data_IF_863688776746
#
_entry.id   IF_863688776746
#
_cell.length_a   1.000
_cell.length_b   1.000
_cell.length_c   1.000
_cell.angle_alpha   90.00
_cell.angle_beta   90.00
_cell.angle_gamma   90.00
#
_symmetry.space_group_name_H-M   'P 1'
#
loop_
_entity.id
_entity.type
_entity.pdbx_description
1 polymer ?
#
# COMPACT_ATOMS: atom_id res chain seq x y z
N UNK A 1 -1.91 -17.40 -16.07
CA UNK A 1 -0.88 -16.94 -15.60
C UNK A 1 -1.38 -15.89 -14.47
N UNK A 2 -0.50 -16.09 -12.82
CA UNK A 2 -1.08 -15.03 -12.48
C UNK A 2 -0.77 -13.65 -12.52
N UNK A 3 -1.23 -13.28 -12.38
CA UNK A 3 -1.49 -11.31 -12.16
C UNK A 3 -0.21 -10.61 -12.01
N UNK A 4 0.62 -11.15 -10.70
CA UNK A 4 1.99 -10.66 -9.86
C UNK A 4 3.23 -11.45 -10.53
N UNK A 5 2.90 -12.53 -11.65
CA UNK A 5 4.30 -12.98 -11.99
C UNK A 5 5.30 -12.48 -12.70
N UNK A 6 5.03 -11.42 -12.87
CA UNK A 6 6.04 -10.71 -13.84
C UNK A 6 6.72 -9.62 -13.09
N UNK A 7 5.90 -9.42 -12.24
CA UNK A 7 6.82 -8.57 -11.02
C UNK A 7 8.08 -9.17 -10.03
N UNK A 8 7.76 -10.50 -9.89
CA UNK A 8 8.66 -11.54 -9.31
C UNK A 8 9.99 -11.63 -9.85
N UNK A 9 10.27 -10.75 -10.91
CA UNK A 9 11.37 -11.22 -11.71
C UNK A 9 12.40 -9.73 -11.04
N UNK A 10 11.87 -9.05 -10.20
CA UNK A 10 12.45 -8.47 -9.50
C UNK A 10 12.32 -8.28 -8.31
N UNK A 11 11.55 -9.10 -7.75
CA UNK A 11 11.28 -8.94 -6.34
C UNK A 11 12.38 -9.55 -5.87
N UNK A 12 13.25 -9.67 -4.84
CA UNK A 12 14.27 -9.52 -3.88
C UNK A 12 15.54 -9.93 -4.46
N UNK A 13 15.49 -8.84 -5.31
CA UNK A 13 16.60 -8.83 -6.55
C UNK A 13 17.47 -7.71 -6.26
N UNK A 14 18.50 -7.48 -6.44
CA UNK A 14 19.34 -6.24 -6.68
C UNK A 14 18.85 -5.27 -7.33
N UNK A 15 18.67 -4.07 -7.42
CA UNK A 15 18.48 -3.26 -8.07
C UNK A 15 18.64 -2.78 -9.74
N UNK A 16 20.07 -3.35 -9.05
CA UNK A 16 21.12 -3.16 -10.90
C UNK A 16 21.39 -4.22 -11.43
N UNK A 17 20.33 -5.13 -11.17
CA UNK A 17 20.12 -6.36 -12.08
C UNK A 17 19.02 -6.20 -12.58
N UNK A 18 17.98 -5.44 -12.25
CA UNK A 18 17.05 -5.30 -13.06
C UNK A 18 16.79 -5.32 -14.48
N UNK A 19 15.25 -5.79 -15.53
CA UNK A 19 15.74 -5.07 -16.75
C UNK A 19 15.54 -3.59 -16.64
N UNK A 20 16.08 -3.68 -17.50
CA UNK A 20 15.84 -1.78 -18.00
C UNK A 20 14.64 -1.67 -18.66
N UNK A 21 14.01 -2.30 -19.30
CA UNK A 21 12.78 -1.92 -19.56
C UNK A 21 11.83 -2.03 -18.55
N UNK A 22 11.56 -2.66 -17.12
CA UNK A 22 10.85 -2.58 -16.59
C UNK A 22 11.36 -0.97 -15.84
N UNK A 23 12.46 -0.71 -15.42
CA UNK A 23 13.18 0.22 -14.98
C UNK A 23 12.67 1.37 -15.80
N UNK A 24 12.92 1.86 -16.90
CA UNK A 24 12.18 2.66 -17.56
C UNK A 24 11.23 3.18 -17.75
N UNK A 25 10.33 1.64 -17.99
CA UNK A 25 8.55 1.72 -17.62
C UNK A 25 8.34 2.68 -16.39
N UNK A 26 8.96 1.99 -14.68
CA UNK A 26 8.38 2.63 -13.98
C UNK A 26 9.10 4.31 -14.17
N UNK A 27 9.77 4.51 -14.50
CA UNK A 27 10.68 6.18 -14.57
C UNK A 27 9.73 6.61 -15.18
N UNK A 28 8.78 6.57 -16.45
CA UNK A 28 8.69 7.49 -17.43
C UNK A 28 6.96 7.64 -16.71
N UNK A 29 6.27 6.27 -16.13
CA UNK A 29 4.50 6.37 -15.24
C UNK A 29 5.19 7.20 -14.34
N UNK A 30 6.45 7.07 -13.41
CA UNK A 30 6.12 8.21 -12.02
C UNK A 30 6.32 9.82 -12.38
N UNK A 31 7.24 9.61 -13.78
CA UNK A 31 7.20 10.84 -14.33
C UNK A 31 5.95 11.49 -15.06
N UNK A 32 5.29 10.90 -15.33
CA UNK A 32 3.95 11.11 -15.71
C UNK A 32 3.12 11.86 -14.76
N UNK A 33 2.96 10.64 -13.78
CA UNK A 33 2.36 10.96 -12.61
C UNK A 33 2.42 12.26 -11.33
N UNK A 34 4.03 12.45 -11.93
CA UNK A 34 3.99 13.78 -10.95
C UNK A 34 4.03 15.02 -11.47
N UNK A 35 3.28 15.06 -12.88
CA UNK A 35 2.73 16.24 -13.43
C UNK A 35 1.48 16.81 -13.35
N UNK A 36 0.80 15.86 -12.00
CA UNK A 36 -0.75 16.24 -11.67
C UNK A 36 -0.84 16.82 -10.36
N UNK A 37 -1.28 17.86 -10.89
CA UNK A 37 -1.26 19.24 -9.77
C UNK A 37 -2.70 19.14 -8.66
N UNK A 38 -3.48 17.90 -8.97
CA UNK A 38 -4.68 18.21 -8.12
C UNK A 38 -4.90 16.29 -8.22
N UNK A 39 -4.30 15.61 -7.79
CA UNK A 39 -4.41 14.30 -7.44
C UNK A 39 -5.76 14.19 -6.90
N UNK A 40 -6.70 12.91 -7.20
CA UNK A 40 -7.69 12.59 -6.24
C UNK A 40 -7.68 11.48 -5.60
N UNK A 41 -6.88 10.63 -5.41
CA UNK A 41 -5.85 10.02 -4.85
C UNK A 41 -4.11 10.21 -4.67
N UNK A 42 -3.92 10.02 -3.14
CA UNK A 42 -2.44 9.95 -2.43
C UNK A 42 -2.30 8.64 -2.59
N UNK A 43 -1.42 7.78 -3.35
CA UNK A 43 -1.07 6.54 -2.93
C UNK A 43 0.39 6.63 -2.19
N UNK A 44 0.98 6.16 -1.03
CA UNK A 44 1.60 6.14 0.04
C UNK A 44 2.41 5.18 0.35
N UNK A 45 3.68 4.97 0.10
CA UNK A 45 4.71 4.27 0.37
C UNK A 45 5.84 4.31 1.53
N UNK A 46 5.27 3.85 2.44
CA UNK A 46 6.31 3.80 3.28
C UNK A 46 7.81 2.42 3.64
N UNK A 47 8.75 3.14 3.27
CA UNK A 47 10.14 2.40 3.16
C UNK A 47 11.50 1.89 4.55
N UNK A 48 11.52 1.12 4.53
CA UNK A 48 13.02 1.15 5.71
C UNK A 48 13.21 -0.26 5.20
N UNK A 49 14.96 -0.16 4.85
CA UNK A 49 15.77 -1.23 4.43
C UNK A 49 15.22 -2.13 3.04
N UNK A 50 14.36 -1.59 1.88
CA UNK A 50 13.77 -2.37 0.95
C UNK A 50 14.02 -2.21 -0.09
N UNK A 51 15.61 -2.20 -0.90
CA UNK A 51 16.13 -1.80 -1.82
C UNK A 51 15.98 -2.98 -3.06
N UNK A 52 15.70 -4.35 -2.44
CA UNK A 52 15.29 -5.51 -3.29
C UNK A 52 13.82 -5.47 -3.69
N UNK A 53 13.01 -4.76 -2.80
CA UNK A 53 11.83 -4.90 -2.95
C UNK A 53 11.15 -3.68 -3.51
N UNK A 54 11.57 -2.56 -3.55
CA UNK A 54 11.02 -1.45 -4.17
C UNK A 54 10.35 -0.96 -5.43
N UNK A 55 11.51 -1.79 -6.48
CA UNK A 55 11.06 -1.57 -7.84
C UNK A 55 9.52 -2.76 -8.47
N UNK A 56 9.38 -4.07 -7.69
CA UNK A 56 8.43 -4.75 -7.97
C UNK A 56 7.40 -4.25 -7.33
N UNK A 57 7.10 -3.48 -6.51
CA UNK A 57 6.21 -2.72 -5.51
C UNK A 57 5.42 -1.67 -6.65
N UNK A 58 6.80 -0.76 -6.93
CA UNK A 58 6.25 0.23 -7.65
C UNK A 58 5.48 0.20 -9.24
N UNK A 59 6.65 -0.85 -10.07
CA UNK A 59 5.76 -1.48 -11.28
C UNK A 59 4.49 -1.48 -10.93
N UNK A 60 4.42 -2.90 -9.55
CA UNK A 60 2.88 -3.20 -10.13
C UNK A 60 1.55 -1.84 -9.42
N UNK A 61 2.11 -1.04 -8.75
CA UNK A 61 1.31 0.18 -8.51
C UNK A 61 1.69 1.13 -9.79
N UNK A 62 2.04 1.09 -10.81
CA UNK A 62 3.02 1.75 -12.39
C UNK A 62 1.52 0.88 -12.47
N UNK A 63 1.32 -0.17 -12.91
CA UNK A 63 0.60 -0.79 -13.99
C UNK A 63 -0.88 -0.61 -13.61
N UNK A 64 -1.26 0.36 -12.60
CA UNK A 64 -2.93 0.44 -12.02
C UNK A 64 -3.46 1.43 -13.01
N UNK A 65 -4.75 0.93 -13.16
CA UNK A 65 -5.90 1.63 -14.23
C UNK A 65 -6.65 2.36 -13.47
N UNK A 66 -6.22 3.44 -13.41
CA UNK A 66 -7.15 4.41 -13.12
C UNK A 66 -7.86 5.79 -14.33
N UNK A 67 -9.10 6.15 -13.80
CA UNK A 67 -9.74 6.76 -14.86
C UNK A 67 -9.63 8.31 -14.51
N UNK A 68 -8.92 8.37 -12.98
CA UNK A 68 -8.94 9.66 -12.31
C UNK A 68 -7.21 10.17 -12.38
N UNK A 69 -6.54 11.60 -11.31
CA UNK A 69 -5.39 11.57 -11.32
C UNK A 69 -5.00 11.17 -9.83
N UNK A 70 -3.85 10.28 -10.14
CA UNK A 70 -2.96 9.84 -8.81
C UNK A 70 -2.13 10.68 -8.41
N UNK A 71 -1.25 10.39 -7.45
CA UNK A 71 0.26 10.88 -7.11
C UNK A 71 0.25 9.34 -6.31
N UNK A 72 1.96 8.70 -6.80
CA UNK A 72 2.42 8.36 -5.60
C UNK A 72 3.80 9.11 -4.80
N UNK A 73 3.65 9.31 -3.69
CA UNK A 73 4.66 9.10 -2.86
C UNK A 73 5.29 8.39 -2.11
N UNK A 74 6.76 8.49 -2.10
CA UNK A 74 7.44 7.46 -0.68
C UNK A 74 8.20 8.04 0.54
N UNK A 75 8.00 7.54 1.69
CA UNK A 75 8.54 7.96 3.22
C UNK A 75 9.91 6.95 2.96
N UNK A 76 10.97 7.59 2.88
CA UNK A 76 12.20 6.84 3.54
C UNK A 76 12.05 6.81 4.79
N UNK A 77 11.72 5.47 5.77
CA UNK A 77 12.17 5.82 7.27
C UNK A 77 13.52 5.54 7.99
N UNK A 78 14.22 6.61 7.73
CA UNK A 78 15.52 6.76 8.23
C UNK A 78 16.55 4.98 7.51
N UNK A 79 16.73 4.71 6.26
CA UNK A 79 17.00 3.57 6.17
C UNK A 79 18.09 3.75 5.58
N UNK A 80 18.87 2.48 5.98
CA UNK A 80 20.69 1.88 5.99
C UNK A 80 21.49 1.56 4.66
N UNK A 81 20.13 1.07 4.40
CA UNK A 81 20.54 0.21 2.71
C UNK A 81 20.33 1.19 1.74
N UNK A 82 20.97 0.96 0.61
CA UNK A 82 20.58 1.82 -0.46
C UNK A 82 19.03 1.93 -1.06
N UNK A 83 17.96 1.97 -0.18
CA UNK A 83 16.63 2.85 -0.67
C UNK A 83 16.78 3.47 -0.80
N UNK A 84 16.96 4.82 -0.33
CA UNK A 84 17.44 6.14 -0.43
C UNK A 84 17.53 6.21 -2.16
N UNK A 85 18.50 6.07 -2.61
CA UNK A 85 19.57 5.69 -3.52
C UNK A 85 18.46 4.95 -5.22
N UNK A 86 17.47 3.83 -4.92
CA UNK A 86 16.62 3.25 -5.53
C UNK A 86 15.54 4.09 -5.69
N UNK A 87 15.09 5.17 -4.75
CA UNK A 87 14.31 5.79 -4.95
C UNK A 87 14.46 7.33 -6.21
N UNK A 88 15.61 7.75 -5.32
CA UNK A 88 15.99 8.74 -6.49
C UNK A 88 16.40 8.26 -7.74
N UNK A 89 16.94 7.17 -8.38
CA UNK A 89 17.24 6.80 -9.20
C UNK A 89 15.97 6.38 -10.22
N UNK A 90 15.15 6.04 -9.30
CA UNK A 90 13.59 5.90 -10.36
C UNK A 90 12.60 7.24 -10.76
N UNK A 91 12.90 8.30 -9.69
CA UNK A 91 12.57 9.22 -9.95
C UNK A 91 11.07 9.65 -9.22
N UNK A 92 10.96 8.78 -8.19
CA UNK A 92 10.20 8.72 -7.09
C UNK A 92 9.86 9.92 -6.43
N UNK A 93 8.62 10.77 -5.93
CA UNK A 93 8.83 11.83 -5.13
C UNK A 93 8.88 11.05 -3.67
N UNK A 94 9.77 12.01 -3.00
CA UNK A 94 9.99 11.11 -1.68
C UNK A 94 10.36 11.65 -0.46
N UNK A 95 9.78 11.59 1.07
CA UNK A 95 10.56 12.45 2.25
C UNK A 95 10.90 11.97 2.83
N UNK A 96 11.84 12.30 4.14
CA UNK A 96 13.10 11.33 5.09
C UNK A 96 12.25 11.56 6.23
N UNK A 97 11.76 10.28 6.94
CA UNK A 97 11.09 10.37 8.02
C UNK A 97 12.51 9.59 9.20
N UNK A 98 12.82 10.79 9.86
CA UNK A 98 14.23 10.58 10.47
C UNK A 98 13.86 9.56 12.11
N UNK A 99 12.47 9.76 12.67
CA UNK A 99 11.85 8.75 13.49
C UNK A 99 11.42 7.10 12.84
N UNK A 100 12.55 6.56 13.55
CA UNK A 100 11.90 5.36 13.02
C UNK A 100 10.71 4.49 13.42
N UNK A 101 10.41 3.94 12.96
CA UNK A 101 9.00 3.38 12.92
C UNK A 101 7.61 3.25 12.05
N UNK A 102 6.67 2.60 11.81
CA UNK A 102 6.09 2.35 10.16
C UNK A 102 5.19 3.59 10.99
N UNK A 103 4.74 3.57 12.04
CA UNK A 103 3.90 4.80 12.44
C UNK A 103 4.35 6.47 12.19
N UNK A 104 5.73 6.68 12.50
CA UNK A 104 6.06 7.85 12.11
C UNK A 104 6.16 8.28 10.01
N UNK A 105 6.53 6.95 9.20
CA UNK A 105 6.27 7.19 8.18
C UNK A 105 5.27 7.03 7.81
N UNK A 106 4.05 6.92 8.17
CA UNK A 106 2.92 6.74 7.89
C UNK A 106 2.30 8.35 7.67
N UNK A 107 2.47 8.47 9.41
CA UNK A 107 2.17 10.14 9.89
C UNK A 107 2.80 11.38 9.00
N UNK A 108 4.35 11.12 8.10
CA UNK A 108 4.32 11.85 7.61
C UNK A 108 4.03 11.60 6.47
N UNK A 109 3.72 10.16 5.55
CA UNK A 109 3.03 10.42 4.29
C UNK A 109 1.86 10.95 4.44
N UNK A 110 0.93 10.75 5.41
CA UNK A 110 -0.45 11.62 5.30
C UNK A 110 -0.35 12.73 5.43
N UNK A 111 0.80 13.68 6.05
CA UNK A 111 0.77 14.84 5.96
C UNK A 111 1.45 15.30 4.61
N UNK A 112 1.77 15.05 3.95
CA UNK A 112 2.23 15.57 2.13
C UNK A 112 1.35 15.48 1.45
N UNK A 113 0.24 13.79 2.02
CA UNK A 113 -1.06 13.95 0.82
C UNK A 113 -1.45 14.86 0.40
N UNK A 114 -1.77 14.91 -0.94
CA UNK A 114 -2.83 16.34 -1.46
C UNK A 114 -4.07 15.49 -2.18
N UNK A 115 -3.97 14.12 -2.29
CA UNK A 115 -5.25 13.79 -2.76
C UNK A 115 -6.57 13.30 -1.81
N UNK A 116 -8.13 13.56 -2.05
CA UNK A 116 -9.04 13.55 -1.27
C UNK A 116 -8.86 12.29 -0.59
N UNK A 117 -8.35 11.16 -1.17
CA UNK A 117 -8.44 9.57 -0.89
C UNK A 117 -6.72 9.15 -0.34
N UNK A 118 -6.72 8.95 0.98
CA UNK A 118 -5.44 8.37 1.06
C UNK A 118 -5.09 6.91 0.74
N UNK A 119 -4.13 5.92 0.58
CA UNK A 119 -4.09 4.56 0.17
C UNK A 119 -2.68 4.66 0.69
N UNK A 120 -2.70 3.87 1.80
CA UNK A 120 -1.56 2.88 2.66
C UNK A 120 -0.70 2.07 1.71
N UNK A 121 0.19 2.14 1.32
CA UNK A 121 1.23 1.28 0.70
C UNK A 121 2.51 0.25 2.02
N UNK A 122 2.65 -0.86 1.27
CA UNK A 122 3.75 -1.58 1.83
C UNK A 122 5.13 -1.84 0.61
N UNK A 123 6.30 -1.96 1.18
CA UNK A 123 7.04 -2.02 -0.28
C UNK A 123 7.16 -2.95 -0.16
N UNK A 124 6.82 -4.44 0.65
CA UNK A 124 7.52 -5.55 -0.03
C UNK A 124 5.75 -6.08 -0.28
N UNK A 125 4.62 -5.52 -0.64
CA UNK A 125 3.79 -5.46 -1.28
C UNK A 125 3.45 -5.77 -2.81
N UNK A 126 2.84 -6.60 -3.41
CA UNK A 126 2.88 -6.00 -4.97
C UNK A 126 1.04 -5.54 -5.27
N UNK A 127 0.64 -5.31 -6.11
CA UNK A 127 -0.77 -4.52 -6.26
C UNK A 127 -1.54 -4.85 -7.15
N UNK A 128 -2.78 -5.42 -7.12
CA UNK A 128 -3.23 -5.33 -8.68
C UNK A 128 -4.10 -4.39 -9.42
N UNK A 129 -3.86 -4.67 -10.31
CA UNK A 129 -3.42 -3.34 -11.23
C UNK A 129 -5.34 -2.59 -11.85
N UNK A 130 -6.28 -3.15 -10.50
CA UNK A 130 -7.20 -2.14 -10.58
C UNK A 130 -7.40 -1.90 -8.53
N UNK A 131 -6.20 -2.08 -8.16
CA UNK A 131 -6.48 -1.58 -6.14
C UNK A 131 -6.81 -0.65 -6.40
N UNK A 132 -6.26 0.32 -6.67
CA UNK A 132 -6.44 1.98 -6.29
C UNK A 132 -7.89 2.18 -6.70
N UNK A 133 -8.27 1.95 -7.94
CA UNK A 133 -9.32 2.46 -8.43
C UNK A 133 -10.58 1.52 -8.04
N UNK A 134 -9.94 0.25 -7.08
CA UNK A 134 -11.53 -0.46 -6.06
C UNK A 134 -11.99 0.36 -4.97
N UNK A 135 -10.71 0.69 -4.00
CA UNK A 135 -10.39 1.27 -3.17
C UNK A 135 -11.02 2.45 -3.07
N UNK A 136 -10.40 3.38 -4.38
CA UNK A 136 -11.30 4.90 -4.41
C UNK A 136 -12.95 5.01 -4.76
N UNK A 137 -13.34 4.09 -5.85
CA UNK A 137 -14.63 3.86 -6.12
C UNK A 137 -15.67 3.23 -4.78
N UNK A 138 -14.97 2.63 -3.58
CA UNK A 138 -15.93 2.81 -2.56
C UNK A 138 -15.40 3.51 -1.34
N UNK A 139 -14.37 4.23 -1.49
CA UNK A 139 -14.61 5.53 -0.75
C UNK A 139 -15.78 6.86 -1.55
N UNK A 140 -15.57 6.92 -2.63
CA UNK A 140 -16.79 7.84 -2.89
C UNK A 140 -18.11 7.58 -2.79
N UNK A 141 -18.27 6.54 -2.03
CA UNK A 141 -20.10 6.08 -1.71
C UNK A 141 -20.11 6.46 -0.36
N UNK A 142 -21.64 6.99 -0.31
CA UNK A 142 -22.00 7.79 0.99
C UNK A 142 -21.47 7.26 2.27
N UNK A 143 -21.53 7.74 3.24
CA UNK A 143 -20.84 7.52 4.36
C UNK A 143 -19.69 6.53 4.61
N UNK A 144 -19.09 6.18 3.23
CA UNK A 144 -17.99 5.17 3.62
C UNK A 144 -16.55 5.83 4.15
N UNK A 145 -15.70 5.96 4.98
CA UNK A 145 -15.03 6.48 5.55
C UNK A 145 -13.69 6.17 5.30
N UNK A 146 -13.54 4.58 5.27
CA UNK A 146 -12.33 3.62 4.80
C UNK A 146 -12.47 2.38 4.35
N UNK A 147 -11.56 2.04 3.56
CA UNK A 147 -11.94 0.75 2.97
C UNK A 147 -10.68 0.11 3.45
N UNK A 148 -10.59 -1.36 3.52
CA UNK A 148 -9.27 -2.30 3.89
C UNK A 148 -9.62 -3.63 2.77
N UNK A 149 -8.83 -4.66 2.47
CA UNK A 149 -8.75 -5.50 1.68
C UNK A 149 -7.79 -6.86 2.19
N UNK A 150 -8.41 -7.84 1.25
CA UNK A 150 -7.66 -9.18 1.79
C UNK A 150 -6.34 -9.50 0.94
N UNK A 151 -5.15 -10.07 1.68
CA UNK A 151 -3.93 -10.44 1.11
C UNK A 151 -3.53 -11.51 1.03
N UNK A 152 -2.80 -11.70 0.02
CA UNK A 152 -2.06 -13.27 0.12
C UNK A 152 -0.52 -13.24 0.17
N UNK A 153 0.42 -14.46 0.52
CA UNK A 153 1.29 -14.59 0.34
C UNK A 153 2.24 -14.77 -0.51
N UNK A 154 3.01 -14.64 -0.74
CA UNK A 154 4.17 -15.60 -2.27
C UNK A 154 4.37 -16.58 -1.38
N UNK A 155 4.32 -17.57 -2.22
CA UNK A 155 4.73 -19.33 -1.91
C UNK A 155 6.43 -18.86 -2.06
N UNK A 156 6.99 -19.58 -1.37
CA UNK A 156 8.27 -19.92 -0.63
C UNK A 156 9.05 -21.64 -0.72
N UNK A 157 10.00 -21.89 -0.22
CA UNK A 157 10.29 -23.28 -0.51
C UNK A 157 10.12 -23.55 1.14
N UNK A 158 9.97 -22.95 2.29
CA UNK A 158 9.42 -23.24 3.48
C UNK A 158 7.65 -23.00 3.48
N UNK A 159 7.11 -22.59 2.89
CA UNK A 159 5.48 -22.10 2.71
C UNK A 159 5.10 -22.36 1.32
N UNK A 160 4.08 -23.73 1.56
CA UNK A 160 4.02 -25.22 0.13
C UNK A 160 2.75 -24.15 0.03
N UNK A 161 2.10 -23.67 -1.29
CA UNK A 161 0.71 -23.30 -2.19
C UNK A 161 -0.04 -23.62 -2.01
N UNK A 162 -0.18 -25.16 -0.97
CA UNK A 162 -1.48 -25.84 -0.61
C UNK A 162 -1.73 -25.43 0.82
N UNK A 163 -0.16 -25.27 1.99
CA UNK A 163 -0.52 -24.61 3.03
C UNK A 163 -0.60 -23.47 3.04
N UNK A 164 -0.16 -22.80 2.24
CA UNK A 164 -1.10 -21.30 1.95
C UNK A 164 -2.11 -21.03 1.79
N UNK A 165 -2.58 -21.57 0.99
CA UNK A 165 -4.18 -21.95 0.40
C UNK A 165 -5.31 -21.92 1.73
N UNK A 166 -5.25 -23.24 2.42
CA UNK A 166 -5.71 -23.83 3.42
C UNK A 166 -5.67 -22.56 4.65
N UNK A 167 -4.38 -22.39 5.06
CA UNK A 167 -4.34 -21.28 6.09
C UNK A 167 -5.03 -19.85 5.31
N UNK A 168 -4.85 -19.27 4.33
CA UNK A 168 -5.35 -17.69 4.03
C UNK A 168 -7.01 -18.36 3.73
N UNK A 169 -7.86 -19.37 3.15
CA UNK A 169 -9.00 -19.53 3.19
C UNK A 169 -9.58 -19.35 5.13
N UNK A 170 -8.99 -20.15 5.60
CA UNK A 170 -9.84 -20.16 7.38
C UNK A 170 -9.74 -18.74 7.61
N UNK A 171 -8.38 -17.69 7.76
CA UNK A 171 -8.20 -16.77 7.57
C UNK A 171 -9.05 -15.33 7.31
N UNK A 172 -8.86 -15.64 5.69
CA UNK A 172 -10.12 -15.10 5.64
C UNK A 172 -11.61 -15.11 5.77
N UNK A 173 -12.25 -16.21 6.20
CA UNK A 173 -12.97 -16.91 6.72
C UNK A 173 -13.38 -16.12 8.27
N UNK A 174 -12.08 -16.30 8.44
CA UNK A 174 -12.30 -15.33 10.13
C UNK A 174 -12.62 -13.84 9.96
N UNK A 175 -11.05 -13.67 9.16
CA UNK A 175 -12.01 -12.32 8.88
C UNK A 175 -13.08 -11.69 8.60
N UNK A 176 -13.72 -12.27 7.92
CA UNK A 176 -15.17 -11.53 7.46
C UNK A 176 -16.34 -11.92 8.46
N UNK A 177 -16.07 -12.68 9.06
CA UNK A 177 -17.10 -12.53 10.37
C UNK A 177 -16.31 -11.51 11.03
N UNK A 178 -15.23 -11.84 11.56
CA UNK A 178 -14.54 -10.32 12.54
C UNK A 178 -15.43 -8.97 11.91
N UNK A 179 -15.13 -8.80 10.71
CA UNK A 179 -15.48 -7.34 10.05
C UNK A 179 -17.15 -7.04 10.81
N UNK A 180 -17.95 -8.32 10.52
CA UNK A 180 -19.01 -7.93 11.18
C UNK A 180 -19.40 -6.71 11.97
N UNK A 181 -18.65 -7.13 13.16
CA UNK A 181 -18.34 -6.58 14.29
C UNK A 181 -17.38 -5.06 14.94
N UNK A 182 -16.54 -6.20 14.35
CA UNK A 182 -14.76 -5.31 15.00
C UNK A 182 -13.94 -5.04 13.41
N UNK A 183 -14.51 -4.90 12.30
CA UNK A 183 -14.04 -4.37 11.21
C UNK A 183 -12.40 -3.84 11.35
N UNK A 184 -12.12 -2.97 12.60
CA UNK A 184 -11.15 -2.07 12.64
C UNK A 184 -10.01 -3.28 12.84
N UNK A 185 -10.16 -3.95 13.75
CA UNK A 185 -9.11 -5.44 13.88
C UNK A 185 -8.90 -6.01 12.51
N UNK A 186 -9.65 -5.89 11.74
CA UNK A 186 -8.83 -6.60 10.63
C UNK A 186 -8.16 -5.81 9.25
N UNK A 187 -8.15 -4.51 9.71
CA UNK A 187 -7.34 -3.62 8.97
C UNK A 187 -5.90 -3.85 8.92
N UNK A 188 -5.36 -3.86 7.69
CA UNK A 188 -3.54 -3.92 7.82
C UNK A 188 -3.01 -2.51 6.86
N UNK A 189 -2.03 -2.01 7.14
CA UNK A 189 -1.70 -0.83 6.48
C UNK A 189 -1.54 -1.47 4.98
N UNK A 190 -0.59 -2.78 4.42
CA UNK A 190 -0.89 -2.84 3.03
C UNK A 190 -2.23 -3.02 2.66
N UNK A 191 -3.25 -2.79 3.06
CA UNK A 191 -4.35 -2.60 2.64
C UNK A 191 -5.48 -1.71 3.10
N UNK A 192 -5.02 -0.71 3.55
CA UNK A 192 -5.80 0.39 4.05
C UNK A 192 -5.81 1.78 2.69
N UNK A 193 -6.97 2.44 3.09
CA UNK A 193 -7.54 3.74 2.07
C UNK A 193 -8.68 4.52 2.94
N UNK A 194 -8.03 5.40 2.61
CA UNK A 194 -9.18 6.34 3.71
C UNK A 194 -9.43 7.83 3.33
N UNK A 195 -10.83 8.63 3.62
CA UNK A 195 -10.45 10.08 3.17
C UNK A 195 -9.09 10.79 4.20
N UNK A 196 -8.76 11.26 3.24
CA UNK A 196 -7.21 12.12 3.51
C UNK A 196 -7.47 13.01 4.80
N UNK A 197 -8.74 13.78 4.48
CA UNK A 197 -8.98 15.05 5.87
C UNK A 197 -9.42 14.49 6.81
N UNK A 198 -10.41 13.61 6.75
CA UNK A 198 -10.77 12.39 8.31
C UNK A 198 -9.60 11.81 8.80
N UNK A 199 -8.54 11.37 7.72
CA UNK A 199 -7.46 10.79 8.43
C UNK A 199 -6.41 12.09 9.09
N UNK A 200 -6.14 12.84 8.48
CA UNK A 200 -5.21 14.26 8.92
C UNK A 200 -5.89 14.83 9.84
N UNK A 201 -6.83 14.77 10.45
CA UNK A 201 -8.16 15.42 11.78
C UNK A 201 -7.48 14.19 12.69
N UNK A 202 -7.96 12.89 12.63
CA UNK A 202 -7.11 11.78 13.67
C UNK A 202 -5.93 11.62 13.84
N UNK A 203 -4.80 11.66 13.17
CA UNK A 203 -3.34 11.25 12.45
C UNK A 203 -3.32 9.74 13.25
N UNK A 204 -2.46 9.59 12.83
CA UNK A 204 -1.88 7.95 13.56
C UNK A 204 -1.31 8.41 14.60
N UNK A 205 -1.76 7.44 15.78
CA UNK A 205 -1.61 6.85 17.32
C UNK A 205 0.46 6.99 17.07
N UNK A 206 1.14 7.76 17.41
CA UNK A 206 2.45 7.69 17.43
C UNK A 206 3.11 7.39 18.83
N UNK A 207 2.54 7.09 19.45
CA UNK A 207 2.63 6.53 21.24
C UNK A 207 2.75 5.18 21.18
N UNK A 208 2.10 4.37 20.20
CA UNK A 208 1.69 3.08 19.77
C UNK A 208 2.46 2.64 19.23
N UNK A 209 3.38 0.97 19.35
CA UNK A 209 4.68 0.52 18.48
C UNK A 209 3.36 -0.34 17.32
N UNK A 210 2.87 -0.82 17.37
CA UNK A 210 1.61 -1.78 16.65
C UNK A 210 0.28 -1.84 16.58
N UNK A 211 -0.13 -1.83 15.27
CA UNK A 211 -1.77 -1.55 15.28
C UNK A 211 -2.28 0.09 15.10
N UNK A 212 -1.26 0.97 14.72
CA UNK A 212 -1.55 2.16 14.29
C UNK A 212 -2.38 2.08 13.18
N UNK A 213 -2.60 1.24 12.16
CA UNK A 213 -3.57 1.35 11.35
C UNK A 213 -5.25 0.96 11.66
N UNK A 214 -5.46 -0.34 12.17
CA UNK A 214 -6.25 -0.45 13.25
C UNK A 214 -7.19 0.49 14.21
N UNK A 215 -5.92 1.07 14.70
CA UNK A 215 -6.50 2.39 15.53
C UNK A 215 -6.99 3.73 15.30
N UNK A 216 -6.09 3.46 13.65
CA UNK A 216 -6.95 5.20 13.44
C UNK A 216 -7.99 4.53 12.61
N UNK A 217 -8.47 3.47 12.51
CA UNK A 217 -9.98 2.80 11.68
C UNK A 217 -10.74 2.67 12.48
N UNK A 218 -10.59 2.64 13.84
CA UNK A 218 -10.89 2.57 15.44
C UNK A 218 -11.65 4.02 15.61
N UNK A 219 -10.87 4.67 15.44
CA UNK A 219 -11.18 6.21 15.37
C UNK A 219 -11.95 7.10 14.30
N UNK A 220 -12.03 6.47 13.19
CA UNK A 220 -12.60 6.98 12.01
C UNK A 220 -14.48 5.97 12.20
N UNK A 221 -14.63 5.50 12.63
CA UNK A 221 -15.73 4.60 12.91
C UNK A 221 -16.95 5.25 13.22
N UNK A 222 -16.58 6.45 14.20
CA UNK A 222 -17.82 7.01 14.44
C UNK A 222 -18.31 8.53 13.49
N UNK A 223 -17.35 8.67 12.24
CA UNK A 223 -17.52 8.99 11.12
C UNK A 223 -18.39 8.84 10.34
N UNK A 224 -18.09 7.09 9.77
CA UNK A 224 -18.92 6.52 9.07
C UNK A 224 -18.56 5.13 9.15
N UNK A 225 -18.89 3.97 8.17
CA UNK A 225 -18.71 2.72 7.44
C UNK A 225 -17.14 2.42 7.43
N UNK A 226 -16.76 1.56 7.62
CA UNK A 226 -15.46 0.42 7.25
C UNK A 226 -15.83 -0.30 6.47
N UNK A 227 -15.46 -0.33 5.52
CA UNK A 227 -16.05 -0.91 4.12
C UNK A 227 -14.50 -2.29 4.13
N UNK A 228 -14.89 -3.59 4.16
CA UNK A 228 -14.06 -4.83 4.12
C UNK A 228 -14.23 -4.88 2.76
N UNK A 229 -13.24 -5.09 1.50
CA UNK A 229 -13.48 -5.36 0.16
C UNK A 229 -12.69 -6.76 -0.05
N UNK A 230 -14.03 -7.66 -0.71
CA UNK A 230 -13.52 -8.91 -0.69
C UNK A 230 -13.05 -9.42 -1.97
N UNK A 231 -13.25 -7.81 -3.25
CA UNK A 231 -12.69 -8.65 -4.49
C UNK A 231 -11.51 -8.83 -4.76
N UNK A 232 -11.38 -9.65 -5.87
CA UNK A 232 -10.07 -10.21 -5.85
C UNK A 232 -8.84 -9.11 -6.82
N UNK A 233 -9.91 -8.43 -7.24
CA UNK A 233 -9.01 -6.54 -7.76
C UNK A 233 -8.38 -6.11 -6.54
N UNK A 234 -8.77 -6.00 -5.32
CA UNK A 234 -8.07 -5.52 -4.34
C UNK A 234 -7.34 -6.46 -3.62
N UNK A 235 -7.40 -7.60 -3.38
CA UNK A 235 -6.44 -8.72 -2.61
C UNK A 235 -4.62 -8.47 -3.32
N UNK A 236 -4.40 -8.12 -2.43
CA UNK A 236 -2.31 -7.92 -2.81
C UNK A 236 -1.74 -9.07 -2.05
N UNK A 237 -0.96 -9.49 -2.57
CA UNK A 237 0.37 -10.28 -2.35
C UNK A 237 1.74 -9.84 -2.01
N UNK A 238 2.05 -10.29 -0.57
CA UNK A 238 3.03 -9.40 0.18
C UNK A 238 4.05 -10.79 0.45
N UNK A 239 5.51 -10.81 0.71
CA UNK A 239 6.33 -11.50 1.20
C UNK A 239 5.51 -11.86 2.88
N UNK A 240 6.48 -12.60 3.09
CA UNK A 240 6.45 -13.13 5.10
C UNK A 240 7.31 -12.25 5.75
#
# INVERSE_FOLDING_TARGET
>A
MKWYTKYLQVYEQPFDSAPKEAVDFVKTKLQKLSENKQPLASVILICYNEEKRLLSCLWSLCDNICDFPIEILAVNNNSSDRTESVLQQLGVTYFNELKKGPVHARQCGLNQAKGTYHICIDTDTMYPNNYIKTHVKKLMQPNVVCTFSLWSFIPDEQHSKWGLWWYESLRDFYLRIQAIQRPELCVRGMTFAFKTELGKQLGFRTDIIRGEDGSLALAMKPYGKLVFIHSSKARVITGY
#
